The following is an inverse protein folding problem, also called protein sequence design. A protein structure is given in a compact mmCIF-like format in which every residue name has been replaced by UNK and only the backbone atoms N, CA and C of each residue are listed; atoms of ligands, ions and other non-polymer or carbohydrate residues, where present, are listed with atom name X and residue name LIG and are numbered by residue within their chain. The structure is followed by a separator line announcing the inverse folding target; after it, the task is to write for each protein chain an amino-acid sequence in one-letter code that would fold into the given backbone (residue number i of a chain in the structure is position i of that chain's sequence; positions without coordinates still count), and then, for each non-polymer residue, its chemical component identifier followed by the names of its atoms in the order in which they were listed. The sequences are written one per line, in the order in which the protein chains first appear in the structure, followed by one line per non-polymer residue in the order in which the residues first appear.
data_IF_743135723152
#
_entry.id   IF_743135723152
#
_cell.length_a   1.000
_cell.length_b   1.000
_cell.length_c   1.000
_cell.angle_alpha   90.00
_cell.angle_beta   90.00
_cell.angle_gamma   90.00
#
_symmetry.space_group_name_H-M   'P 1'
#
loop_
_entity.id
_entity.type
_entity.pdbx_description
1 polymer ?
#
# COMPACT_ATOMS: atom_id res chain seq x y z
N UNK A 1 24.05 -55.24 32.12
CA UNK A 1 23.97 -55.06 31.24
C UNK A 1 23.46 -53.69 31.01
N UNK A 2 24.01 -52.44 31.43
CA UNK A 2 23.45 -51.16 31.74
C UNK A 2 23.74 -50.69 30.37
N UNK A 3 22.48 -50.16 30.01
CA UNK A 3 21.84 -49.24 28.43
C UNK A 3 22.19 -48.00 29.16
N UNK A 4 23.85 -47.42 28.88
CA UNK A 4 24.15 -45.76 28.78
C UNK A 4 23.32 -45.23 28.28
N UNK A 5 22.43 -44.12 28.76
CA UNK A 5 21.11 -43.66 28.16
C UNK A 5 22.85 -42.20 27.15
N UNK A 6 23.05 -41.73 25.99
CA UNK A 6 24.20 -41.13 25.27
C UNK A 6 23.08 -39.74 26.01
N UNK A 7 23.72 -38.80 25.94
CA UNK A 7 23.22 -37.36 26.97
C UNK A 7 22.56 -36.37 26.08
N UNK A 8 21.21 -36.26 25.79
CA UNK A 8 20.49 -35.30 24.90
C UNK A 8 21.03 -34.16 24.88
N UNK A 9 20.96 -33.71 23.28
CA UNK A 9 21.92 -32.17 23.01
C UNK A 9 21.00 -31.36 23.43
N UNK A 10 20.97 -30.58 24.38
CA UNK A 10 20.54 -29.31 24.63
C UNK A 10 21.39 -27.97 24.17
N UNK A 11 20.87 -26.59 24.19
CA UNK A 11 21.45 -25.64 23.84
C UNK A 11 22.90 -25.21 24.77
N UNK A 12 23.14 -25.38 25.35
CA UNK A 12 24.15 -24.96 26.78
C UNK A 12 25.07 -26.51 26.37
N UNK A 13 24.93 -27.56 26.14
CA UNK A 13 25.71 -28.57 25.85
C UNK A 13 26.15 -29.56 24.70
N UNK A 14 25.58 -28.48 23.35
CA UNK A 14 25.70 -29.06 22.15
C UNK A 14 27.32 -29.05 21.75
N UNK A 15 28.20 -28.06 22.63
CA UNK A 15 29.52 -27.93 22.06
C UNK A 15 29.87 -29.40 22.82
N UNK A 16 29.74 -29.35 24.29
CA UNK A 16 30.32 -31.04 24.41
C UNK A 16 29.67 -32.41 24.03
N UNK A 17 28.57 -32.51 23.49
CA UNK A 17 28.11 -33.62 22.77
C UNK A 17 28.68 -33.46 21.27
N UNK A 18 28.79 -32.81 20.40
CA UNK A 18 29.65 -32.42 19.15
C UNK A 18 31.48 -33.09 19.51
N UNK A 19 32.08 -32.78 20.66
CA UNK A 19 33.30 -33.12 20.59
C UNK A 19 33.39 -34.76 21.06
N UNK A 20 32.01 -34.97 21.64
CA UNK A 20 31.92 -36.35 22.25
C UNK A 20 32.04 -37.25 21.19
N UNK A 21 30.97 -36.61 20.19
CA UNK A 21 30.95 -37.50 19.04
C UNK A 21 31.80 -37.69 17.98
N UNK A 22 32.49 -36.93 18.07
CA UNK A 22 34.05 -36.48 17.24
C UNK A 22 34.91 -37.52 18.03
N UNK A 23 35.43 -37.97 19.27
CA UNK A 23 35.82 -38.63 20.02
C UNK A 23 35.39 -40.19 19.67
N UNK A 24 34.42 -41.03 18.90
CA UNK A 24 33.52 -41.72 18.89
C UNK A 24 34.06 -41.81 17.59
N UNK A 25 33.42 -41.32 16.26
CA UNK A 25 33.94 -41.88 15.40
C UNK A 25 35.33 -42.07 14.96
N UNK A 26 36.43 -41.34 15.73
CA UNK A 26 37.96 -41.06 15.68
C UNK A 26 38.39 -42.94 15.69
N UNK A 27 37.45 -42.98 17.34
CA UNK A 27 38.10 -44.44 18.12
C UNK A 27 36.92 -45.79 17.03
N UNK A 28 35.76 -45.29 16.74
CA UNK A 28 35.51 -46.15 15.42
C UNK A 28 36.30 -46.57 14.27
N UNK A 29 37.13 -45.95 14.08
CA UNK A 29 37.61 -45.84 12.52
C UNK A 29 39.16 -46.44 12.92
N UNK A 30 39.71 -46.31 14.05
CA UNK A 30 40.98 -46.62 14.80
C UNK A 30 41.16 -48.49 15.26
N UNK A 31 39.87 -48.68 15.75
CA UNK A 31 39.61 -50.20 15.73
C UNK A 31 39.22 -51.33 14.75
N UNK A 32 39.39 -50.62 13.25
CA UNK A 32 39.78 -51.20 12.02
C UNK A 32 40.80 -51.35 11.26
N UNK A 33 41.75 -50.20 11.90
CA UNK A 33 43.08 -50.16 11.34
C UNK A 33 44.14 -50.03 12.23
N UNK A 34 45.21 -51.44 12.41
CA UNK A 34 46.37 -51.45 13.18
C UNK A 34 47.48 -51.05 12.40
N UNK A 35 47.85 -49.72 13.14
CA UNK A 35 49.50 -49.13 12.89
C UNK A 35 49.41 -48.71 11.85
N UNK A 36 49.71 -46.86 11.95
CA UNK A 36 50.52 -46.07 11.93
C UNK A 36 50.27 -44.97 11.83
N UNK A 37 51.10 -43.73 12.71
CA UNK A 37 51.58 -42.34 12.24
C UNK A 37 51.14 -41.01 11.15
N UNK A 38 50.00 -40.12 11.93
CA UNK A 38 50.29 -38.88 11.68
C UNK A 38 50.51 -38.47 10.47
N UNK A 39 49.28 -38.63 9.70
CA UNK A 39 49.27 -37.24 8.54
C UNK A 39 47.46 -38.23 8.04
N UNK A 40 46.53 -37.56 8.57
CA UNK A 40 44.94 -37.94 8.15
C UNK A 40 45.22 -37.06 6.95
N UNK A 41 45.15 -38.01 5.68
CA UNK A 41 44.99 -37.17 3.99
C UNK A 41 43.72 -36.35 4.24
N UNK A 42 43.48 -35.29 3.38
CA UNK A 42 42.66 -34.60 3.11
C UNK A 42 41.53 -35.45 2.79
N UNK A 43 41.33 -36.96 2.03
CA UNK A 43 40.26 -37.78 2.17
C UNK A 43 39.42 -38.12 3.39
N UNK A 44 40.51 -38.63 4.20
CA UNK A 44 40.12 -39.34 5.36
C UNK A 44 39.10 -38.17 6.25
N UNK A 45 39.57 -36.81 5.79
CA UNK A 45 38.81 -35.71 6.85
C UNK A 45 37.96 -35.30 6.11
N UNK A 46 37.74 -35.17 4.62
CA UNK A 46 36.42 -35.18 4.07
C UNK A 46 35.61 -36.41 4.31
N UNK A 47 35.68 -37.76 4.73
CA UNK A 47 35.01 -38.79 4.94
C UNK A 47 34.15 -38.59 6.30
N UNK A 48 35.23 -38.14 7.42
CA UNK A 48 34.74 -37.85 8.66
C UNK A 48 34.28 -36.89 8.40
N UNK A 49 34.21 -35.84 8.18
CA UNK A 49 33.03 -34.86 7.30
C UNK A 49 31.72 -34.86 7.03
N UNK A 50 32.01 -35.89 6.15
CA UNK A 50 30.74 -36.11 5.60
C UNK A 50 29.55 -36.90 6.46
N UNK A 51 30.18 -37.90 7.47
CA UNK A 51 29.76 -38.88 8.23
C UNK A 51 29.00 -37.44 9.15
N UNK A 52 29.60 -37.25 9.49
CA UNK A 52 29.53 -35.97 10.35
C UNK A 52 28.32 -35.13 10.25
N UNK A 53 28.03 -34.73 8.58
CA UNK A 53 27.25 -34.58 7.94
C UNK A 53 25.87 -35.46 7.98
N UNK A 54 25.86 -36.41 7.79
CA UNK A 54 24.84 -37.65 7.68
C UNK A 54 24.25 -37.76 8.81
N UNK A 55 25.40 -38.13 10.20
CA UNK A 55 25.07 -38.12 11.46
C UNK A 55 24.11 -36.91 11.72
N UNK A 56 23.93 -35.50 11.74
CA UNK A 56 23.29 -34.45 12.25
C UNK A 56 22.38 -34.51 10.98
N UNK A 57 22.38 -34.36 9.81
CA UNK A 57 21.05 -34.81 9.15
C UNK A 57 20.12 -35.68 10.05
N UNK A 58 20.27 -37.01 9.91
CA UNK A 58 19.69 -37.56 10.89
C UNK A 58 19.15 -37.65 11.71
N UNK A 59 20.05 -36.67 12.61
CA UNK A 59 19.54 -36.47 13.67
C UNK A 59 18.71 -35.07 13.76
N UNK A 60 18.49 -34.25 12.71
CA UNK A 60 17.75 -33.40 12.63
C UNK A 60 16.53 -33.81 12.51
N UNK A 61 16.43 -35.27 11.15
CA UNK A 61 14.88 -35.31 11.53
C UNK A 61 14.02 -36.44 12.43
N UNK A 62 15.15 -36.59 13.67
CA UNK A 62 14.58 -36.96 14.56
C UNK A 62 14.63 -36.41 16.09
N UNK A 63 14.97 -34.68 15.98
CA UNK A 63 15.77 -33.96 16.89
C UNK A 63 14.39 -32.75 16.61
N UNK A 64 13.98 -32.94 15.37
CA UNK A 64 12.70 -32.01 16.02
C UNK A 64 11.30 -32.42 15.72
N UNK A 65 10.83 -32.96 17.16
CA UNK A 65 9.56 -33.08 17.14
C UNK A 65 8.87 -32.87 16.57
N UNK A 66 7.31 -33.00 15.82
CA UNK A 66 6.27 -31.96 15.45
C UNK A 66 5.68 -31.59 16.36
N UNK A 67 6.39 -30.38 16.86
CA UNK A 67 5.91 -29.49 17.42
C UNK A 67 4.92 -28.81 16.33
N UNK A 68 3.73 -29.19 16.04
CA UNK A 68 2.78 -28.08 15.44
C UNK A 68 2.78 -26.80 16.37
N UNK A 69 3.88 -26.12 16.28
CA UNK A 69 3.53 -24.50 16.46
C UNK A 69 2.09 -24.09 16.42
N UNK A 70 1.00 -24.62 17.46
CA UNK A 70 -0.20 -23.85 17.65
C UNK A 70 0.45 -22.47 18.21
N UNK A 71 0.14 -21.68 17.04
CA UNK A 71 -0.25 -20.40 17.66
C UNK A 71 -1.90 -20.30 17.80
N UNK A 72 -2.02 -19.95 19.13
CA UNK A 72 -3.70 -19.91 19.49
C UNK A 72 -4.05 -18.99 18.92
N UNK A 73 -5.72 -18.64 18.33
CA UNK A 73 -6.29 -17.75 17.57
C UNK A 73 -6.39 -16.44 19.10
N UNK A 74 -5.12 -15.26 18.81
CA UNK A 74 -5.51 -14.40 19.50
C UNK A 74 -4.37 -14.24 20.85
N UNK A 75 -3.06 -15.19 20.34
CA UNK A 75 -1.63 -15.10 21.08
C UNK A 75 -0.92 -14.06 21.20
N UNK A 76 -1.03 -12.29 20.54
CA UNK A 76 -0.82 -11.62 20.40
C UNK A 76 -1.79 -11.19 21.18
N UNK A 77 -2.86 -10.79 21.40
CA UNK A 77 -3.85 -9.88 22.53
C UNK A 77 -3.62 -10.28 23.87
N UNK A 78 -2.16 -10.78 24.20
CA UNK A 78 -1.85 -11.33 25.94
C UNK A 78 -1.72 -9.98 26.41
N UNK A 79 -2.29 -9.81 27.51
CA UNK A 79 -2.01 -8.11 28.15
C UNK A 79 -0.04 -8.12 28.40
N UNK A 80 0.08 -9.42 29.00
CA UNK A 80 0.99 -9.38 29.22
C UNK A 80 2.29 -9.08 27.80
N UNK A 81 1.85 -9.60 26.98
CA UNK A 81 2.73 -9.39 25.66
C UNK A 81 2.66 -7.88 25.08
N UNK A 82 1.31 -7.31 25.21
CA UNK A 82 0.85 -5.45 25.01
C UNK A 82 1.81 -4.67 25.72
N UNK A 83 2.39 -5.02 27.08
CA UNK A 83 3.24 -4.32 27.79
C UNK A 83 4.77 -4.58 26.79
N UNK A 84 4.59 -5.20 25.80
CA UNK A 84 6.26 -5.44 25.50
C UNK A 84 6.53 -4.59 23.70
N UNK A 85 5.41 -3.58 23.41
CA UNK A 85 5.54 -3.01 21.96
C UNK A 85 6.85 -1.78 22.24
N UNK A 86 6.27 -0.94 23.07
CA UNK A 86 6.73 0.06 23.89
C UNK A 86 7.74 -0.06 24.45
N UNK A 87 8.08 -1.00 25.58
CA UNK A 87 9.17 -0.80 26.90
C UNK A 87 10.22 -2.03 26.31
N UNK A 88 10.59 -2.60 24.97
CA UNK A 88 11.83 -2.43 24.29
C UNK A 88 12.25 -1.68 23.30
N UNK A 89 13.80 -1.19 23.82
CA UNK A 89 14.69 -0.63 23.03
C UNK A 89 14.44 -0.55 21.38
N UNK A 90 13.34 -1.35 20.73
CA UNK A 90 12.71 -1.60 19.57
C UNK A 90 11.51 -2.05 19.68
N UNK A 91 10.70 -1.12 18.93
CA UNK A 91 9.41 -1.31 18.58
C UNK A 91 9.48 -2.55 17.58
N UNK A 92 8.72 -3.42 17.78
CA UNK A 92 8.20 -4.40 16.42
C UNK A 92 7.42 -3.53 16.03
N UNK A 93 7.74 -3.61 14.75
CA UNK A 93 6.66 -2.79 13.51
C UNK A 93 5.61 -3.05 12.82
N UNK A 94 5.62 -4.42 13.05
CA UNK A 94 4.96 -5.48 12.42
C UNK A 94 3.37 -5.65 13.53
N UNK A 95 3.84 -6.02 14.62
CA UNK A 95 3.05 -5.82 15.61
C UNK A 95 2.37 -4.56 15.97
N UNK A 96 3.08 -3.47 16.13
CA UNK A 96 2.24 -1.99 15.84
C UNK A 96 1.23 -2.02 14.50
N UNK A 97 1.48 -2.30 13.50
CA UNK A 97 0.85 -2.19 12.34
C UNK A 97 -0.37 -3.77 12.74
N UNK A 98 0.02 -4.61 13.27
CA UNK A 98 -1.32 -5.31 13.60
C UNK A 98 -2.27 -4.49 14.57
N UNK A 99 -1.50 -3.79 15.66
CA UNK A 99 -2.77 -3.52 16.66
C UNK A 99 -3.17 -2.52 16.17
N UNK A 100 -2.93 -1.48 15.38
CA UNK A 100 -3.04 -0.13 14.78
C UNK A 100 -4.21 -0.47 14.04
N UNK A 101 -4.24 -1.75 13.01
CA UNK A 101 -5.32 -2.25 12.37
C UNK A 101 -6.26 -2.76 12.82
N UNK A 102 -5.81 -3.65 13.92
CA UNK A 102 -6.85 -4.32 14.75
C UNK A 102 -8.02 -2.91 15.76
N UNK A 103 -8.12 -1.83 16.13
CA UNK A 103 -8.09 -0.83 16.58
C UNK A 103 -8.84 0.13 15.39
N UNK A 104 -8.12 -0.17 14.36
CA UNK A 104 -9.20 1.00 13.30
C UNK A 104 -10.17 0.12 12.99
N UNK A 105 -10.34 -1.08 12.71
CA UNK A 105 -11.51 -2.44 12.24
C UNK A 105 -12.30 -2.70 13.48
N UNK A 106 -11.95 -2.03 14.84
CA UNK A 106 -12.75 -2.28 15.70
C UNK A 106 -13.95 -2.00 16.11
N UNK A 107 -14.86 -2.97 16.47
CA UNK A 107 -16.59 -2.33 16.65
C UNK A 107 -16.87 -2.20 17.98
N UNK A 108 -16.78 -0.97 18.21
CA UNK A 108 -16.26 0.43 17.84
C UNK A 108 -14.88 1.13 17.44
N UNK A 109 -14.66 1.28 15.98
CA UNK A 109 -13.31 2.08 15.87
C UNK A 109 -12.80 2.43 17.02
N UNK A 110 -11.83 2.72 16.77
CA UNK A 110 -10.72 3.52 17.95
C UNK A 110 -9.76 4.18 17.63
N UNK A 111 -10.06 4.96 16.70
CA UNK A 111 -9.35 6.15 16.04
C UNK A 111 -7.94 6.79 16.75
N UNK A 112 -8.33 7.27 17.63
CA UNK A 112 -7.93 8.26 18.18
C UNK A 112 -6.87 7.48 18.90
N UNK A 113 -7.29 6.34 19.77
CA UNK A 113 -6.10 5.29 20.04
C UNK A 113 -5.12 4.77 19.31
N UNK A 114 -5.48 4.58 17.71
CA UNK A 114 -4.63 3.68 16.96
C UNK A 114 -3.68 4.88 15.97
N UNK A 115 -4.27 6.42 16.34
CA UNK A 115 -3.59 7.34 15.80
C UNK A 115 -2.20 7.95 16.84
N UNK A 116 -2.72 7.59 18.52
CA UNK A 116 -1.81 8.02 19.43
C UNK A 116 -0.51 7.15 19.21
N UNK A 117 -0.82 5.67 19.26
CA UNK A 117 -0.06 4.43 18.84
C UNK A 117 0.94 4.78 17.85
N UNK A 118 0.52 5.01 16.58
CA UNK A 118 1.42 5.52 15.38
C UNK A 118 2.58 6.65 15.34
N UNK A 119 1.65 7.51 16.24
CA UNK A 119 2.40 8.85 16.74
C UNK A 119 3.57 9.04 17.28
N UNK A 120 3.69 7.74 18.42
CA UNK A 120 4.46 7.60 19.45
C UNK A 120 5.99 7.00 18.58
N UNK A 121 5.98 6.49 17.16
CA UNK A 121 6.77 5.67 16.18
C UNK A 121 7.13 6.66 15.49
N UNK A 122 6.13 8.10 15.24
CA UNK A 122 6.37 8.62 13.87
C UNK A 122 7.61 10.32 14.22
N UNK A 123 8.31 10.38 13.37
CA UNK A 123 9.54 11.14 13.82
C UNK A 123 9.11 12.06 12.15
N UNK A 124 8.77 13.03 12.07
CA UNK A 124 8.45 14.37 10.95
C UNK A 124 9.83 14.81 10.25
N UNK A 125 10.99 14.31 10.94
CA UNK A 125 12.28 15.00 10.67
C UNK A 125 13.14 13.33 10.54
N UNK A 126 12.35 12.17 10.07
CA UNK A 126 13.15 10.92 9.55
C UNK A 126 13.24 11.37 8.31
N UNK A 127 13.92 10.59 7.53
CA UNK A 127 14.55 10.61 6.07
C UNK A 127 12.97 10.35 5.17
N UNK A 128 12.76 9.24 5.28
CA UNK A 128 11.71 8.43 4.99
C UNK A 128 10.31 8.35 5.60
N UNK A 129 9.03 8.72 4.87
CA UNK A 129 7.59 8.39 5.88
C UNK A 129 7.56 8.79 7.35
N UNK A 130 8.45 9.93 8.06
CA UNK A 130 8.62 10.14 8.93
C UNK A 130 9.22 8.50 9.82
N UNK A 131 9.52 7.65 9.57
CA UNK A 131 10.21 6.03 10.28
C UNK A 131 9.28 5.41 10.50
N UNK A 132 7.73 5.40 9.40
CA UNK A 132 7.18 4.53 9.58
C UNK A 132 7.28 4.27 8.28
N UNK A 133 6.49 2.33 8.56
CA UNK A 133 6.05 1.55 6.89
C UNK A 133 4.81 2.35 6.35
N UNK A 134 4.78 2.32 5.48
CA UNK A 134 4.11 2.33 4.49
C UNK A 134 2.28 2.83 4.71
N UNK A 135 2.28 1.36 5.21
CA UNK A 135 0.82 0.96 5.78
C UNK A 135 0.35 1.67 7.55
N UNK A 136 1.48 1.83 7.73
CA UNK A 136 1.41 2.47 9.33
C UNK A 136 0.96 3.56 8.84
N UNK A 137 1.45 4.81 7.87
CA UNK A 137 1.20 5.87 7.36
C UNK A 137 -0.18 6.00 6.84
N UNK A 138 -0.37 5.22 5.99
CA UNK A 138 -1.80 5.03 5.56
C UNK A 138 -3.11 5.10 6.60
N UNK A 139 -2.61 4.04 7.56
CA UNK A 139 -3.72 4.31 8.64
C UNK A 139 -3.45 5.35 9.40
N UNK A 140 -2.46 6.01 9.71
CA UNK A 140 -2.31 7.75 10.52
C UNK A 140 -2.50 8.57 9.51
N UNK A 141 -2.65 8.90 8.75
CA UNK A 141 -3.47 10.10 7.66
C UNK A 141 -4.98 9.28 7.65
N UNK A 142 -5.42 8.09 7.97
CA UNK A 142 -6.89 7.75 7.76
C UNK A 142 -7.57 7.93 9.48
N UNK A 143 -7.08 7.47 10.24
CA UNK A 143 -7.46 8.20 11.52
C UNK A 143 -6.86 9.36 11.49
N UNK A 144 -5.46 10.66 11.37
CA UNK A 144 -5.92 11.83 11.45
C UNK A 144 -7.22 12.63 11.16
N UNK A 145 -7.58 12.67 10.02
CA UNK A 145 -8.92 12.84 9.00
C UNK A 145 -9.93 12.07 9.83
N UNK A 146 -10.17 11.08 10.15
CA UNK A 146 -11.34 10.69 11.12
C UNK A 146 -11.70 11.24 12.41
N UNK A 147 -10.41 11.80 13.23
CA UNK A 147 -10.32 12.43 14.39
C UNK A 147 -10.53 13.74 14.28
N UNK A 148 -10.63 14.34 12.81
CA UNK A 148 -10.28 15.72 12.70
C UNK A 148 -8.85 16.60 13.07
N UNK A 149 -7.77 15.72 13.47
CA UNK A 149 -6.62 15.94 13.91
C UNK A 149 -5.42 17.21 12.44
N UNK A 150 -6.07 17.91 12.37
CA UNK A 150 -5.57 18.90 11.51
C UNK A 150 -3.70 19.06 11.28
N UNK A 151 -3.23 19.18 12.84
CA UNK A 151 -1.89 19.72 12.90
C UNK A 151 -0.98 17.93 12.39
N UNK A 152 -1.55 16.74 12.86
CA UNK A 152 -0.78 15.74 12.96
C UNK A 152 -0.98 15.13 11.04
N UNK A 153 -2.38 15.58 10.68
CA UNK A 153 -2.93 14.82 9.14
C UNK A 153 -1.49 16.11 8.08
N UNK A 154 -1.73 16.98 8.51
CA UNK A 154 -0.53 17.77 7.73
C UNK A 154 0.83 17.34 7.65
N UNK A 155 1.31 17.16 8.94
CA UNK A 155 3.00 16.40 9.08
C UNK A 155 2.87 14.68 8.27
N UNK A 156 1.86 13.81 8.78
CA UNK A 156 2.08 12.93 7.81
C UNK A 156 1.57 13.03 6.52
N UNK A 157 0.92 13.90 6.04
CA UNK A 157 0.93 14.25 4.60
C UNK A 157 2.18 15.07 4.39
N UNK A 158 3.06 15.96 4.82
CA UNK A 158 4.16 16.41 4.23
C UNK A 158 5.52 14.96 4.38
N UNK A 159 5.20 14.02 5.17
CA UNK A 159 6.24 13.01 5.21
C UNK A 159 5.68 12.28 3.92
N UNK A 160 4.27 11.95 3.42
CA UNK A 160 4.11 11.48 2.58
C UNK A 160 5.02 11.60 1.15
N UNK A 161 5.28 12.71 0.84
CA UNK A 161 5.77 12.93 -0.71
C UNK A 161 6.57 11.88 -1.58
N UNK A 162 7.34 11.77 -1.12
CA UNK A 162 8.13 10.42 -1.60
C UNK A 162 7.39 9.46 -2.59
N UNK A 163 6.65 8.68 -1.50
CA UNK A 163 5.28 7.81 -2.02
C UNK A 163 4.11 8.22 -2.70
N UNK A 164 3.60 9.34 -3.17
CA UNK A 164 3.06 10.21 -4.69
C UNK A 164 3.50 9.83 -5.96
N UNK A 165 4.63 9.58 -5.88
CA UNK A 165 5.36 8.82 -7.56
C UNK A 165 5.25 7.43 -7.73
N UNK A 166 4.51 6.97 -6.59
CA UNK A 166 4.57 5.41 -6.65
C UNK A 166 3.14 4.92 -7.23
N UNK A 167 3.10 3.40 -6.70
CA UNK A 167 1.58 2.38 -7.36
C UNK A 167 0.43 3.37 -5.82
N UNK A 168 1.04 4.46 -5.38
CA UNK A 168 -0.03 4.82 -3.93
C UNK A 168 -0.83 5.42 -4.38
N UNK A 169 -1.45 5.54 -5.09
CA UNK A 169 -2.61 6.70 -5.13
C UNK A 169 -3.73 7.19 -3.89
N UNK A 170 -3.96 5.71 -3.42
CA UNK A 170 -4.57 5.93 -2.01
C UNK A 170 -4.26 6.94 -0.99
N UNK A 171 -2.85 6.76 -0.72
CA UNK A 171 -1.78 7.82 0.23
C UNK A 171 -1.96 9.28 -0.14
N UNK A 172 -1.57 9.70 -1.99
CA UNK A 172 -1.88 10.99 -2.43
C UNK A 172 -2.88 11.37 -2.08
N UNK A 173 -4.23 10.73 -2.35
CA UNK A 173 -5.41 11.23 -2.10
C UNK A 173 -5.55 11.24 -0.81
N UNK A 174 -5.50 10.86 0.28
CA UNK A 174 -5.43 11.33 1.43
C UNK A 174 -4.50 12.45 2.17
N UNK A 175 -3.52 12.52 1.38
CA UNK A 175 -2.84 13.63 1.89
C UNK A 175 -3.29 14.88 1.25
N UNK A 176 -3.97 15.13 0.10
CA UNK A 176 -5.17 15.80 -0.79
C UNK A 176 -6.19 16.10 0.64
N UNK A 177 -6.61 15.27 0.77
CA UNK A 177 -7.74 15.48 1.88
C UNK A 177 -7.22 16.38 3.23
N UNK A 178 -5.91 15.62 3.68
CA UNK A 178 -5.55 16.52 4.75
C UNK A 178 -4.77 18.22 4.36
N UNK A 179 -4.56 18.61 3.32
CA UNK A 179 -4.76 19.75 2.95
C UNK A 179 -5.83 20.41 2.83
N UNK A 180 -6.94 19.79 3.14
CA UNK A 180 -8.22 20.46 2.26
C UNK A 180 -8.65 21.02 3.62
N UNK A 181 -8.90 19.55 4.89
CA UNK A 181 -9.37 20.24 6.32
C UNK A 181 -8.32 20.98 7.01
N UNK A 182 -7.29 21.57 6.56
CA UNK A 182 -6.09 22.79 7.02
C UNK A 182 -6.74 23.74 5.98
N UNK A 183 -7.63 23.59 5.41
CA UNK A 183 -7.56 24.79 4.26
C UNK A 183 -6.73 25.20 3.34
N UNK A 184 -6.37 24.39 3.00
CA UNK A 184 -4.74 24.88 2.04
C UNK A 184 -5.24 23.88 0.54
N UNK A 185 -5.97 24.41 -0.01
CA UNK A 185 -6.69 23.79 -1.41
C UNK A 185 -5.76 23.95 -2.31
N UNK A 186 -4.88 24.77 -2.81
CA UNK A 186 -3.60 24.63 -3.44
C UNK A 186 -2.50 23.43 -3.43
N UNK A 187 -2.51 23.57 -2.06
CA UNK A 187 -0.90 22.55 -1.65
C UNK A 187 -2.02 21.19 -1.95
N UNK A 188 -3.03 21.18 -1.87
CA UNK A 188 -4.10 19.67 -1.85
C UNK A 188 -3.95 19.05 -3.23
N UNK A 189 -3.58 20.14 -4.42
CA UNK A 189 -3.68 19.60 -6.21
C UNK A 189 -2.54 18.78 -6.05
N UNK A 190 -1.17 19.02 -5.07
CA UNK A 190 0.06 18.84 -5.56
C UNK A 190 0.38 17.11 -5.47
N UNK A 191 -0.54 16.29 -4.36
CA UNK A 191 -0.82 14.85 -4.67
C UNK A 191 -1.23 14.40 -5.63
N UNK A 192 -2.37 15.32 -6.17
CA UNK A 192 -2.84 14.48 -6.90
C UNK A 192 -2.19 14.62 -8.05
N UNK A 193 -2.17 15.39 -8.63
CA UNK A 193 -1.03 15.83 -9.95
C UNK A 193 -0.43 14.60 -10.17
N UNK A 194 0.82 15.00 -9.33
CA UNK A 194 2.11 13.96 -8.88
C UNK A 194 1.27 12.33 -9.24
N UNK A 195 0.26 12.02 -8.28
CA UNK A 195 0.32 10.67 -8.63
C UNK A 195 -0.51 10.19 -10.14
N UNK A 196 -1.41 10.94 -10.13
CA UNK A 196 -1.91 11.41 -12.06
C UNK A 196 -0.86 11.13 -13.72
N UNK A 197 0.21 12.08 -13.02
CA UNK A 197 1.51 12.12 -13.98
C UNK A 197 2.20 10.65 -13.87
N UNK A 198 2.30 9.92 -12.52
CA UNK A 198 2.87 8.72 -12.40
C UNK A 198 2.38 7.42 -12.92
N UNK A 199 1.22 7.34 -11.90
CA UNK A 199 0.42 5.74 -11.59
C UNK A 199 -0.34 6.09 -13.06
N UNK A 200 -1.76 7.05 -13.35
CA UNK A 200 -2.36 7.09 -14.36
C UNK A 200 -3.65 8.22 -14.38
N UNK A 201 -4.42 7.74 -15.14
CA UNK A 201 -5.96 8.41 -15.10
C UNK A 201 -7.09 7.66 -14.18
N UNK A 202 -6.87 7.71 -13.55
CA UNK A 202 -8.36 6.92 -12.07
C UNK A 202 -9.18 7.93 -11.68
N UNK A 203 -10.55 7.42 -12.12
CA UNK A 203 -11.61 8.26 -11.94
C UNK A 203 -11.52 8.84 -10.23
N UNK A 204 -11.21 8.25 -8.89
CA UNK A 204 -11.57 9.01 -8.14
C UNK A 204 -10.11 9.53 -7.33
N UNK A 205 -9.43 9.63 -8.70
CA UNK A 205 -8.24 11.02 -8.30
C UNK A 205 -8.99 12.21 -8.99
N UNK A 206 -8.69 12.01 -10.39
CA UNK A 206 -9.58 12.97 -11.02
C UNK A 206 -10.89 13.82 -10.54
N UNK A 207 -11.80 12.75 -10.03
CA UNK A 207 -12.96 13.54 -9.41
C UNK A 207 -12.71 14.17 -8.65
N UNK A 208 -11.54 13.78 -7.36
CA UNK A 208 -10.99 14.96 -6.36
C UNK A 208 -10.66 16.34 -6.92
N UNK A 209 -9.43 15.82 -8.05
CA UNK A 209 -8.79 17.42 -8.40
C UNK A 209 -10.11 18.30 -9.06
N UNK A 210 -11.23 17.72 -9.54
CA UNK A 210 -11.92 18.70 -10.43
C UNK A 210 -12.72 18.80 -9.41
N UNK A 211 -13.35 18.86 -7.74
CA UNK A 211 -13.72 18.91 -7.20
C UNK A 211 -13.01 20.65 -6.35
N UNK A 212 -11.58 20.20 -6.58
CA UNK A 212 -10.81 21.10 -5.69
C UNK A 212 -10.59 22.93 -6.84
N UNK A 213 -10.28 22.28 -7.85
CA UNK A 213 -10.22 23.24 -9.08
C UNK A 213 -11.57 23.79 -8.97
N UNK A 214 -12.68 23.72 -8.88
CA UNK A 214 -14.04 24.32 -8.65
C UNK A 214 -13.72 24.67 -7.53
N UNK A 215 -13.73 24.35 -6.06
CA UNK A 215 -13.60 25.21 -5.21
C UNK A 215 -12.57 26.60 -5.22
N UNK A 216 -11.04 26.40 -5.80
CA UNK A 216 -10.38 27.61 -6.12
C UNK A 216 -10.83 28.82 -7.17
N UNK A 217 -11.66 28.02 -8.03
CA UNK A 217 -12.28 29.55 -9.11
C UNK A 217 -13.35 29.49 -8.19
N UNK A 218 -14.56 29.20 -7.72
CA UNK A 218 -15.43 29.65 -6.98
C UNK A 218 -15.26 30.67 -5.94
N UNK A 219 -13.88 30.39 -4.66
CA UNK A 219 -13.34 30.97 -3.66
C UNK A 219 -12.51 32.50 -4.32
N UNK A 220 -12.17 32.79 -5.43
CA UNK A 220 -11.22 34.01 -6.28
C UNK A 220 -13.00 34.53 -6.34
N UNK A 221 -13.88 34.30 -7.25
CA UNK A 221 -14.67 34.66 -8.12
C UNK A 221 -15.84 35.61 -6.71
N UNK A 222 -16.13 35.16 -5.49
CA UNK A 222 -16.21 35.80 -4.45
C UNK A 222 -15.50 36.62 -3.69
N UNK A 223 -14.10 36.43 -4.04
CA UNK A 223 -13.14 37.55 -3.24
C UNK A 223 -12.89 38.85 -4.23
N UNK A 224 -13.01 38.89 -5.94
CA UNK A 224 -13.02 39.95 -6.92
C UNK A 224 -13.90 40.18 -6.97
N UNK A 225 -15.11 41.05 -5.95
CA UNK A 225 -15.78 41.67 -6.16
C UNK A 225 -15.05 43.44 -6.53
N UNK A 226 -14.13 44.00 -6.92
CA UNK A 226 -13.92 44.64 -7.35
C UNK A 226 -13.62 45.29 -8.89
N UNK A 227 -14.32 45.45 -9.51
CA UNK A 227 -14.44 46.17 -10.96
C UNK A 227 -13.14 45.88 -11.82
N UNK A 228 -12.07 44.46 -11.91
CA UNK A 228 -11.47 44.36 -13.04
C UNK A 228 -11.02 43.02 -13.27
N UNK A 229 -12.25 41.93 -12.58
CA UNK A 229 -11.33 40.07 -12.78
C UNK A 229 -12.21 39.36 -13.44
N UNK A 230 -12.68 40.10 -14.92
CA UNK A 230 -13.02 39.06 -16.03
C UNK A 230 -12.07 38.11 -17.05
N UNK A 231 -10.79 38.03 -16.45
CA UNK A 231 -10.34 37.13 -16.97
C UNK A 231 -9.49 35.77 -16.09
N UNK A 232 -9.98 35.92 -14.51
CA UNK A 232 -9.70 35.09 -13.38
C UNK A 232 -9.81 33.59 -13.68
N UNK A 233 -9.07 32.18 -14.22
CA UNK A 233 -9.12 31.30 -14.66
C UNK A 233 -9.49 30.56 -15.78
N UNK A 234 -9.45 31.19 -16.58
CA UNK A 234 -9.87 30.77 -18.07
C UNK A 234 -9.60 29.43 -19.04
N UNK A 235 -8.28 29.47 -18.59
CA UNK A 235 -7.57 28.33 -18.82
C UNK A 235 -7.60 26.86 -17.68
N UNK A 236 -7.51 26.81 -16.41
CA UNK A 236 -7.92 26.25 -15.74
C UNK A 236 -9.65 25.78 -15.72
N UNK A 237 -10.10 26.77 -15.97
CA UNK A 237 -11.62 26.47 -17.06
C UNK A 237 -11.98 25.71 -17.76
N UNK A 238 -11.15 25.63 -18.90
CA UNK A 238 -11.02 24.97 -20.01
C UNK A 238 -10.35 23.76 -19.70
N UNK A 239 -9.61 23.34 -18.52
CA UNK A 239 -8.72 22.32 -17.85
C UNK A 239 -9.38 21.29 -17.25
N UNK A 240 -10.13 22.06 -16.33
CA UNK A 240 -11.29 21.39 -15.94
C UNK A 240 -12.60 20.65 -16.60
N UNK A 241 -12.93 21.40 -17.90
CA UNK A 241 -13.73 21.06 -18.53
C UNK A 241 -13.62 19.60 -19.05
N UNK A 242 -12.01 19.27 -19.42
CA UNK A 242 -11.52 19.03 -20.44
C UNK A 242 -11.38 17.27 -19.15
N UNK A 243 -10.66 18.10 -17.86
CA UNK A 243 -10.59 16.43 -17.24
C UNK A 243 -12.54 15.92 -16.60
N UNK A 244 -13.32 16.86 -16.64
CA UNK A 244 -14.68 16.43 -16.40
C UNK A 244 -15.01 15.54 -17.25
N UNK A 245 -15.21 15.82 -18.68
CA UNK A 245 -14.96 14.39 -19.99
C UNK A 245 -14.50 13.46 -19.59
N UNK A 246 -13.01 13.56 -19.25
CA UNK A 246 -12.59 11.98 -18.83
C UNK A 246 -12.57 11.51 -17.47
N UNK A 247 -13.33 12.22 -16.44
CA UNK A 247 -14.10 11.22 -15.11
C UNK A 247 -15.34 10.71 -15.62
N UNK A 248 -16.00 11.68 -16.66
CA UNK A 248 -17.08 10.45 -17.23
C UNK A 248 -16.90 9.38 -17.71
N UNK A 249 -15.67 9.49 -18.61
CA UNK A 249 -15.39 8.49 -19.95
C UNK A 249 -14.65 7.59 -18.74
N UNK A 250 -13.82 7.55 -17.99
CA UNK A 250 -13.17 6.62 -17.03
C UNK A 250 -14.47 5.97 -15.94
N UNK A 251 -15.44 6.65 -15.56
CA UNK A 251 -16.74 5.97 -14.59
C UNK A 251 -17.44 5.00 -15.56
N UNK A 252 -17.69 4.98 -16.54
CA UNK A 252 -18.48 4.52 -17.59
C UNK A 252 -17.32 3.15 -18.11
N UNK A 253 -16.25 3.22 -18.05
CA UNK A 253 -15.60 1.84 -18.48
C UNK A 253 -14.84 1.78 -17.46
N UNK A 254 -14.93 1.57 -15.97
CA UNK A 254 -15.06 1.58 -15.25
C UNK A 254 -15.97 0.54 -13.67
N UNK A 255 -17.21 0.69 -14.20
CA UNK A 255 -18.56 0.01 -13.98
C UNK A 255 -18.71 -1.14 -14.90
N UNK A 256 -18.31 -1.69 -15.64
CA UNK A 256 -18.51 -2.86 -16.34
C UNK A 256 -18.09 -3.78 -15.33
N UNK A 257 -19.14 -4.28 -15.36
CA UNK A 257 -19.00 -5.58 -14.22
C UNK A 257 -18.18 -6.30 -14.86
N UNK A 258 -16.57 -6.62 -14.00
CA UNK A 258 -15.65 -7.93 -14.41
C UNK A 258 -16.11 -9.05 -14.89
N UNK A 259 -17.20 -9.69 -14.29
CA UNK A 259 -18.37 -11.18 -14.61
C UNK A 259 -19.37 -10.30 -15.33
N UNK A 260 -19.55 -10.86 -16.92
CA UNK A 260 -20.98 -10.59 -17.30
C UNK A 260 -22.11 -11.69 -16.89
N UNK A 261 -22.64 -11.32 -15.98
CA UNK A 261 -23.21 -11.89 -15.53
C UNK A 261 -24.94 -11.88 -16.25
N UNK A 262 -24.93 -11.81 -17.74
CA UNK A 262 -25.40 -12.24 -18.89
C UNK A 262 -25.55 -13.55 -19.06
N UNK A 263 -26.90 -14.34 -18.69
CA UNK A 263 -27.00 -15.71 -19.06
C UNK A 263 -26.89 -15.60 -20.66
N UNK A 264 -26.26 -16.57 -20.88
CA UNK A 264 -26.03 -16.74 -22.89
C UNK A 264 -27.54 -17.05 -23.05
N UNK A 265 -28.76 -16.16 -23.41
CA UNK A 265 -29.98 -16.59 -23.94
C UNK A 265 -29.49 -17.72 -25.21
N UNK A 266 -29.22 -18.82 -24.79
CA UNK A 266 -29.16 -19.85 -25.30
C UNK A 266 -29.45 -21.26 -24.39
N UNK A 267 -30.50 -20.78 -23.61
CA UNK A 267 -30.98 -22.42 -23.23
C UNK A 267 -32.26 -21.45 -22.55
N UNK A 268 -33.44 -21.96 -23.10
CA UNK A 268 -34.88 -22.18 -22.46
C UNK A 268 -34.88 -23.02 -21.93
N UNK A 269 -35.96 -22.94 -20.50
CA UNK A 269 -36.83 -23.14 -19.78
C UNK A 269 -37.24 -23.39 -18.45
N UNK A 270 -38.02 -22.30 -18.09
CA UNK A 270 -39.06 -22.39 -16.53
C UNK A 270 -38.24 -22.91 -16.02
N UNK A 271 -38.05 -21.83 -14.52
CA UNK A 271 -39.08 -22.10 -13.04
C UNK A 271 -38.84 -21.13 -12.74
N UNK A 272 -39.97 -20.06 -12.09
CA UNK A 272 -40.62 -19.78 -10.84
C UNK A 272 -39.52 -19.24 -9.62
N UNK A 273 -39.82 -17.54 -9.57
CA UNK A 273 -39.91 -16.97 -8.45
C UNK A 273 -39.64 -17.45 -7.27
N UNK A 274 -38.61 -16.81 -6.69
CA UNK A 274 -38.87 -16.66 -4.55
C UNK A 274 -38.14 -15.16 -4.86
N UNK A 275 -39.25 -13.94 -4.12
CA UNK A 275 -39.01 -12.69 -4.36
C UNK A 275 -39.01 -12.40 -3.19
N UNK A 276 -37.97 -11.67 -2.11
CA UNK A 276 -37.75 -11.21 -0.68
C UNK A 276 -37.06 -9.61 -0.88
N UNK A 277 -38.05 -9.12 -1.28
CA UNK A 277 -37.69 -7.25 -1.04
C UNK A 277 -36.67 -6.90 0.15
N UNK A 278 -36.08 -5.71 -0.21
CA UNK A 278 -35.74 -4.50 0.80
C UNK A 278 -35.70 -3.39 0.26
N UNK A 279 -36.94 -2.82 0.23
CA UNK A 279 -36.84 -1.11 -0.22
C UNK A 279 -36.18 -0.38 1.03
N UNK A 280 -35.64 0.50 0.58
CA UNK A 280 -35.74 1.73 0.03
C UNK A 280 -34.73 2.77 0.73
N UNK A 281 -34.47 4.20 0.00
CA UNK A 281 -34.78 4.93 -0.93
C UNK A 281 -33.76 5.67 -1.76
N UNK A 282 -33.98 6.07 -3.24
CA UNK A 282 -34.86 7.30 -3.81
C UNK A 282 -33.79 8.50 -3.55
N UNK A 283 -32.78 9.36 -4.51
CA UNK A 283 -33.47 9.77 -5.70
C UNK A 283 -31.97 9.92 -6.99
N UNK A 284 -32.56 9.94 -7.53
CA UNK A 284 -31.69 10.45 -9.29
C UNK A 284 -31.51 9.14 -10.22
N UNK A 285 -32.60 9.07 -10.56
CA UNK A 285 -32.39 8.48 -12.04
C UNK A 285 -32.50 9.48 -13.12
N UNK A 286 -31.45 10.03 -13.81
CA UNK A 286 -30.85 9.83 -15.16
C UNK A 286 -30.92 9.27 -16.23
N UNK A 287 -31.52 8.71 -17.41
CA UNK A 287 -30.93 7.37 -18.07
C UNK A 287 -30.03 8.04 -18.61
N UNK A 288 -28.80 7.37 -18.23
CA UNK A 288 -27.78 6.97 -18.79
C UNK A 288 -27.82 6.42 -20.63
N UNK A 289 -27.85 7.11 -21.73
CA UNK A 289 -27.86 6.50 -23.03
C UNK A 289 -26.78 5.08 -23.02
N UNK A 290 -27.24 3.94 -23.36
CA UNK A 290 -26.08 2.96 -23.84
C UNK A 290 -24.88 2.89 -24.76
N UNK A 291 -24.95 4.28 -25.49
CA UNK A 291 -24.09 4.52 -26.46
C UNK A 291 -23.63 5.90 -26.24
N UNK A 292 -22.90 6.22 -25.68
CA UNK A 292 -22.01 7.13 -25.35
C UNK A 292 -21.01 6.88 -26.17
N UNK A 293 -20.01 7.15 -27.60
CA UNK A 293 -19.46 7.82 -27.88
C UNK A 293 -19.30 9.02 -27.55
N UNK A 294 -18.62 8.99 -26.12
CA UNK A 294 -18.06 10.55 -25.95
C UNK A 294 -17.07 10.78 -26.79
N UNK A 295 -17.14 12.07 -27.20
CA UNK A 295 -16.18 12.69 -28.13
C UNK A 295 -14.70 13.19 -26.94
N UNK A 296 -13.64 12.47 -27.15
CA UNK A 296 -12.73 12.98 -26.21
C UNK A 296 -11.80 14.20 -26.84
N UNK A 297 -12.23 14.13 -28.25
CA UNK A 297 -11.18 15.04 -28.83
C UNK A 297 -11.27 16.50 -28.06
N UNK A 298 -10.37 17.26 -28.08
CA UNK A 298 -10.09 18.23 -27.71
C UNK A 298 -9.78 20.00 -28.64
N UNK A 299 -10.17 20.91 -28.90
CA UNK A 299 -10.64 21.49 -30.34
C UNK A 299 -8.96 22.74 -30.15
N UNK A 300 -8.96 22.55 -28.85
CA UNK A 300 -8.02 23.77 -28.43
C UNK A 300 -6.39 22.53 -27.25
N UNK A 301 -5.43 23.03 -27.13
CA UNK A 301 -4.51 22.24 -26.77
C UNK A 301 -4.54 23.22 -25.70
N UNK A 302 -4.12 22.34 -24.45
CA UNK A 302 -3.83 22.92 -22.70
C UNK A 302 -2.73 23.77 -22.50
N UNK A 303 -2.80 24.82 -22.27
CA UNK A 303 -1.92 25.92 -22.20
C UNK A 303 -1.49 25.73 -20.80
N UNK A 304 -0.71 25.09 -20.66
CA UNK A 304 -0.14 24.89 -19.16
C UNK A 304 0.44 26.09 -18.80
N UNK A 305 0.90 26.80 -19.27
CA UNK A 305 2.16 28.27 -18.78
C UNK A 305 0.87 28.84 -18.15
N UNK A 306 -0.51 29.31 -18.71
CA UNK A 306 -1.60 30.20 -18.00
C UNK A 306 -2.22 29.47 -16.69
N UNK A 307 -1.99 28.10 -16.82
CA UNK A 307 -2.42 27.03 -15.81
C UNK A 307 -2.01 26.96 -14.61
N UNK A 308 -0.47 27.34 -14.62
CA UNK A 308 0.58 27.51 -13.75
C UNK A 308 0.54 28.81 -13.09
N UNK A 309 0.28 30.07 -13.80
CA UNK A 309 0.21 31.61 -13.55
C UNK A 309 -1.16 31.84 -12.48
N UNK A 310 -2.79 30.78 -13.33
CA UNK A 310 -3.90 31.36 -12.89
C UNK A 310 -3.28 30.89 -11.38
N UNK A 311 -3.17 29.74 -10.86
CA UNK A 311 -3.02 28.75 -10.14
C UNK A 311 -2.39 29.46 -8.90
N UNK A 312 -1.35 30.58 -9.21
CA UNK A 312 -0.50 30.41 -8.88
C UNK A 312 0.81 29.68 -8.15
N UNK A 313 1.39 28.43 -9.13
CA UNK A 313 1.75 27.14 -8.45
C UNK A 313 3.42 27.64 -8.73
N UNK A 314 4.04 27.75 -7.52
CA UNK A 314 5.45 28.01 -7.01
C UNK A 314 6.59 26.47 -7.00
N UNK A 315 5.63 25.71 -6.30
CA UNK A 315 6.55 24.32 -6.53
C UNK A 315 6.67 23.53 -7.76
N UNK A 316 7.90 23.29 -8.06
CA UNK A 316 8.51 22.68 -9.31
C UNK A 316 7.77 21.28 -9.15
N UNK A 317 7.95 20.72 -8.23
CA UNK A 317 7.40 18.90 -7.99
C UNK A 317 5.64 19.25 -8.40
N UNK A 318 5.39 20.15 -8.25
CA UNK A 318 3.70 20.35 -8.97
C UNK A 318 4.03 20.72 -10.33
N UNK A 319 4.86 21.19 -10.41
CA UNK A 319 4.27 22.01 -12.12
C UNK A 319 4.93 21.06 -12.82
N UNK A 320 5.75 19.71 -12.74
CA UNK A 320 6.31 18.36 -12.79
C UNK A 320 5.04 17.35 -13.24
N UNK A 321 4.24 17.32 -12.16
CA UNK A 321 2.91 16.58 -12.19
C UNK A 321 2.01 17.00 -12.66
N UNK A 322 1.71 18.64 -12.93
CA UNK A 322 0.83 19.25 -13.92
C UNK A 322 1.29 18.74 -15.16
N UNK A 323 2.60 19.09 -15.75
CA UNK A 323 2.62 18.70 -17.03
C UNK A 323 2.55 17.40 -17.02
N UNK A 324 3.03 16.32 -16.85
CA UNK A 324 2.85 14.79 -16.61
C UNK A 324 1.40 14.40 -16.79
N UNK A 325 0.11 15.26 -16.29
CA UNK A 325 -1.25 15.10 -16.30
C UNK A 325 -1.73 15.37 -17.54
N UNK A 326 -1.17 16.46 -17.93
CA UNK A 326 -1.24 17.18 -19.20
C UNK A 326 -0.90 16.11 -20.28
N UNK A 327 0.43 15.54 -20.31
CA UNK A 327 0.48 14.72 -21.06
C UNK A 327 -0.38 13.60 -21.29
N UNK A 328 -0.70 13.05 -20.00
CA UNK A 328 -1.66 12.22 -20.25
C UNK A 328 -2.93 12.18 -20.70
N UNK A 329 -3.33 13.57 -20.22
CA UNK A 329 -5.13 13.57 -21.05
C UNK A 329 -4.99 14.20 -22.42
N UNK A 330 -3.71 14.46 -23.27
CA UNK A 330 -3.83 14.56 -24.32
C UNK A 330 -2.93 13.51 -25.19
N UNK A 331 -2.54 12.20 -24.66
CA UNK A 331 -2.33 10.76 -25.07
C UNK A 331 -3.40 10.34 -25.45
N UNK A 332 -4.48 10.40 -24.52
CA UNK A 332 -5.83 9.64 -24.49
C UNK A 332 -6.84 10.54 -25.69
N UNK A 333 -6.23 11.59 -25.99
CA UNK A 333 -6.75 12.21 -26.97
C UNK A 333 -6.92 12.31 -28.59
N UNK A 334 -5.46 11.62 -28.82
CA UNK A 334 -5.46 11.07 -30.08
C UNK A 334 -6.21 9.80 -30.53
N UNK A 335 -6.05 9.48 -32.12
CA UNK A 335 -6.82 8.64 -32.66
C UNK A 335 -5.04 7.80 -33.01
N UNK A 336 -4.79 7.17 -31.94
CA UNK A 336 -4.27 6.20 -32.03
C UNK A 336 -4.86 4.73 -31.60
N UNK A 337 -4.30 3.82 -33.01
CA UNK A 337 -5.29 2.76 -33.23
C UNK A 337 -4.33 1.89 -31.67
N UNK A 338 -5.43 1.14 -31.11
CA UNK A 338 -4.96 0.30 -29.98
C UNK A 338 -4.32 0.83 -28.85
N UNK A 339 -4.50 2.06 -28.02
CA UNK A 339 -3.45 2.53 -26.76
C UNK A 339 -4.80 1.34 -25.78
N UNK A 340 -4.50 0.01 -25.79
CA UNK A 340 -4.85 -0.56 -24.45
C UNK A 340 -3.78 0.07 -23.78
N UNK A 341 -4.35 0.67 -22.51
CA UNK A 341 -3.82 0.75 -21.63
C UNK A 341 -3.30 -0.31 -20.60
N UNK A 342 -2.68 -0.87 -20.63
CA UNK A 342 -1.96 -2.37 -20.45
C UNK A 342 -2.52 -2.27 -18.24
N UNK A 343 -3.71 -2.66 -18.13
CA UNK A 343 -4.04 -2.74 -16.85
C UNK A 343 -3.00 -3.64 -15.64
N UNK A 344 -2.78 -3.34 -14.40
CA UNK A 344 -1.99 -4.17 -13.56
C UNK A 344 -2.12 -5.39 -13.89
N UNK A 345 -2.91 -6.01 -14.52
CA UNK A 345 -2.90 -7.54 -14.97
C UNK A 345 -2.18 -7.75 -15.93
N UNK A 346 -1.53 -6.88 -16.84
CA UNK A 346 -0.98 -7.27 -18.24
C UNK A 346 0.94 -7.15 -18.00
N UNK A 347 1.18 -6.49 -16.49
CA UNK A 347 2.50 -6.84 -16.67
C UNK A 347 2.71 -7.96 -15.54
#
# INVERSE_FOLDING_TARGET
MINESQPEATTSNYFQVAVSDDQSAINEVDNQETTQSVSQSKADKAEIRRQRIEAAVERSKTEYKAEHAYTERGWFTNPETERNVLSKNKVDKQHLEYITTNLYYSEPPNYEEALRLILDSFDPKAKHSGGLPRELLDTGLRCSLKCNDIENAINLADSSKVLWKGQFAGIAALASDAYLIANRPKDALSPLFISTSFFGLHEPILSRLSKILKQIISSSSLSSSSSNANHGYQQTKHFLNILEKVVIWKSNYLQKPLFNDQPDASSSRSSESVNTNRHGDENGNENIPKDTNIDISFDKPINLQSIIEELEIIDEETINGLKGTVNRLNKGSKNEPEVIEKSVREL
#
